data_IF_146222551568
#
_entry.id   IF_146222551568
#
_cell.length_a   1.000
_cell.length_b   1.000
_cell.length_c   1.000
_cell.angle_alpha   90.00
_cell.angle_beta   90.00
_cell.angle_gamma   90.00
#
_symmetry.space_group_name_H-M   'P 1'
#
loop_
_entity.id
_entity.type
_entity.pdbx_description
1 polymer ?
#
# COMPACT_ATOMS: atom_id res chain seq x y z
N UNK A 1 -39.44 34.74 18.23
CA UNK A 1 -38.84 33.45 17.93
C UNK A 1 -38.92 33.31 16.49
N UNK A 2 -40.05 33.01 16.03
CA UNK A 2 -39.67 32.50 14.81
C UNK A 2 -38.88 33.07 13.51
N UNK A 3 -38.57 35.02 14.31
CA UNK A 3 -37.99 35.48 13.04
C UNK A 3 -36.23 35.58 13.46
N UNK A 4 -35.79 34.83 14.58
CA UNK A 4 -34.81 34.43 15.07
C UNK A 4 -34.14 32.86 14.54
N UNK A 5 -35.24 32.60 14.18
CA UNK A 5 -34.87 30.97 12.92
C UNK A 5 -34.91 31.35 11.81
N UNK A 6 -34.88 32.50 11.72
CA UNK A 6 -35.22 32.67 9.68
C UNK A 6 -34.14 33.14 10.05
N UNK A 7 -33.36 34.07 10.70
CA UNK A 7 -32.48 34.38 10.71
C UNK A 7 -31.10 33.87 10.67
N UNK A 8 -30.84 32.73 12.02
CA UNK A 8 -30.00 32.02 11.94
C UNK A 8 -29.68 30.81 10.76
N UNK A 9 -30.69 30.24 9.60
CA UNK A 9 -30.48 29.53 8.77
C UNK A 9 -29.44 30.42 7.79
N UNK A 10 -29.96 31.56 7.14
CA UNK A 10 -28.92 31.36 6.04
C UNK A 10 -27.29 30.82 6.36
N UNK A 11 -27.00 31.78 7.80
CA UNK A 11 -25.60 31.30 8.41
C UNK A 11 -25.46 30.14 8.52
N UNK A 12 -26.17 29.25 9.12
CA UNK A 12 -26.11 27.96 9.27
C UNK A 12 -25.71 27.50 8.10
N UNK A 13 -26.59 27.50 6.86
CA UNK A 13 -26.14 27.22 5.45
C UNK A 13 -24.95 27.72 4.94
N UNK A 14 -24.25 28.78 5.48
CA UNK A 14 -23.01 29.64 4.57
C UNK A 14 -21.63 28.69 5.55
N UNK A 15 -22.18 28.76 6.99
CA UNK A 15 -21.19 27.87 7.80
C UNK A 15 -21.22 26.10 7.24
N UNK A 16 -21.91 25.52 6.84
CA UNK A 16 -22.09 24.38 6.22
C UNK A 16 -21.23 23.88 4.60
N UNK A 17 -21.58 25.44 3.93
CA UNK A 17 -20.72 25.29 2.39
C UNK A 17 -19.27 25.45 2.77
N UNK A 18 -19.02 26.45 4.01
CA UNK A 18 -17.30 26.16 4.09
C UNK A 18 -16.98 25.17 4.38
N UNK A 19 -17.58 24.61 5.41
CA UNK A 19 -17.03 23.09 6.11
C UNK A 19 -17.07 22.06 4.81
N UNK A 20 -18.18 22.11 4.02
CA UNK A 20 -17.94 21.27 2.74
C UNK A 20 -16.94 21.04 1.95
N UNK A 21 -16.28 22.55 1.70
CA UNK A 21 -15.61 22.94 0.80
C UNK A 21 -14.15 22.64 1.09
N UNK A 22 -14.33 23.15 2.16
CA UNK A 22 -12.76 22.49 3.41
C UNK A 22 -12.45 21.19 3.16
N UNK A 23 -13.30 20.45 3.90
CA UNK A 23 -13.78 18.41 3.52
C UNK A 23 -13.04 18.25 2.12
N UNK A 24 -14.03 19.10 1.41
CA UNK A 24 -13.34 18.35 -0.20
C UNK A 24 -12.11 18.88 -0.47
N UNK A 25 -11.46 20.15 0.13
CA UNK A 25 -10.24 20.22 -0.22
C UNK A 25 -9.37 19.31 0.48
N UNK A 26 -9.64 18.91 1.93
CA UNK A 26 -9.05 18.11 2.66
C UNK A 26 -8.97 16.63 2.06
N UNK A 27 -9.68 16.44 1.06
CA UNK A 27 -10.14 14.93 0.77
C UNK A 27 -9.46 15.00 -0.35
N UNK A 28 -9.25 16.26 -1.37
CA UNK A 28 -8.35 16.15 -2.57
C UNK A 28 -6.50 15.70 -2.13
N UNK A 29 -6.13 16.47 -0.82
CA UNK A 29 -4.45 16.82 -0.54
C UNK A 29 -4.58 15.44 0.04
N UNK A 30 -5.43 14.80 0.56
CA UNK A 30 -5.24 12.71 1.00
C UNK A 30 -4.82 12.54 -0.16
N UNK A 31 -6.07 12.37 -1.28
CA UNK A 31 -5.63 11.77 -2.25
C UNK A 31 -4.38 11.87 -3.15
N UNK A 32 -3.90 13.31 -3.27
CA UNK A 32 -2.73 13.48 -3.81
C UNK A 32 -1.24 12.74 -2.93
N UNK A 33 -1.98 12.89 -1.81
CA UNK A 33 -0.67 12.38 -0.78
C UNK A 33 -0.48 10.84 -1.48
N UNK A 34 -1.60 10.00 -1.48
CA UNK A 34 -1.58 8.59 -1.19
C UNK A 34 -0.91 8.48 -3.08
N UNK A 35 -1.15 9.12 -3.78
CA UNK A 35 -0.99 9.25 -5.28
C UNK A 35 0.41 9.47 -5.49
N UNK A 36 1.23 10.09 -4.82
CA UNK A 36 2.34 10.54 -4.81
C UNK A 36 3.46 8.79 -3.83
N UNK A 37 2.73 8.80 -3.09
CA UNK A 37 3.39 7.67 -1.75
C UNK A 37 3.47 6.52 -2.46
N UNK A 38 2.64 6.35 -3.32
CA UNK A 38 2.63 5.02 -4.25
C UNK A 38 3.29 5.14 -5.77
N UNK A 39 3.44 6.14 -6.45
CA UNK A 39 4.38 6.73 -6.96
C UNK A 39 5.74 6.31 -6.74
N UNK A 40 6.15 6.64 -5.45
CA UNK A 40 7.11 6.61 -5.01
C UNK A 40 7.38 5.14 -4.68
N UNK A 41 6.60 4.46 -3.81
CA UNK A 41 7.00 3.01 -3.62
C UNK A 41 7.09 2.46 -4.78
N UNK A 42 6.84 2.53 -5.99
CA UNK A 42 6.56 1.97 -7.54
C UNK A 42 8.00 2.66 -7.88
N UNK A 43 8.47 3.52 -7.80
CA UNK A 43 9.99 4.03 -8.19
C UNK A 43 10.95 3.37 -7.30
N UNK A 44 10.68 2.94 -5.91
CA UNK A 44 12.01 2.05 -5.04
C UNK A 44 11.48 0.56 -5.43
N UNK A 45 10.43 0.28 -6.05
CA UNK A 45 10.56 -1.04 -6.49
C UNK A 45 11.23 -1.73 -7.80
N UNK A 46 10.87 -0.76 -8.59
CA UNK A 46 11.61 -0.48 -10.05
C UNK A 46 13.30 -0.63 -9.78
N UNK A 47 13.96 0.23 -8.75
CA UNK A 47 15.20 0.67 -8.63
C UNK A 47 15.55 -0.75 -7.90
N UNK A 48 14.68 -1.57 -6.78
CA UNK A 48 15.72 -2.31 -6.32
C UNK A 48 15.05 -3.90 -7.13
N UNK A 49 13.97 -3.71 -8.13
CA UNK A 49 13.91 -5.00 -9.00
C UNK A 49 15.33 -4.92 -10.23
N UNK A 50 15.59 -3.69 -10.53
CA UNK A 50 16.91 -3.49 -11.20
C UNK A 50 18.47 -4.02 -10.69
N UNK A 51 18.33 -3.85 -9.32
CA UNK A 51 19.76 -4.05 -8.38
C UNK A 51 19.28 -5.77 -8.53
N UNK A 52 17.93 -6.33 -8.04
CA UNK A 52 18.06 -8.05 -8.23
C UNK A 52 18.39 -8.96 -9.24
N UNK A 53 18.41 -7.93 -10.60
CA UNK A 53 18.74 -8.44 -11.89
C UNK A 53 20.20 -8.11 -11.91
N UNK A 54 20.96 -7.18 -11.71
CA UNK A 54 22.26 -6.84 -11.61
C UNK A 54 23.21 -7.73 -10.72
N UNK A 55 22.48 -7.85 -9.60
CA UNK A 55 23.58 -8.54 -8.65
C UNK A 55 23.10 -9.65 -8.21
N UNK A 56 24.27 -10.77 -8.70
CA UNK A 56 23.93 -11.96 -8.30
C UNK A 56 24.02 -12.44 -6.58
N UNK A 57 23.43 -13.03 -6.38
CA UNK A 57 23.26 -13.60 -4.89
C UNK A 57 24.67 -14.54 -4.39
N UNK A 58 24.86 -14.13 -3.30
CA UNK A 58 26.18 -14.88 -2.81
C UNK A 58 26.70 -16.00 -1.97
N UNK A 59 25.06 -16.03 -1.42
CA UNK A 59 25.06 -16.98 -0.64
C UNK A 59 23.51 -17.70 -0.66
N UNK A 60 22.87 -18.81 0.11
CA UNK A 60 21.93 -18.90 0.15
C UNK A 60 20.86 -18.33 0.76
N UNK A 61 21.26 -17.26 2.04
CA UNK A 61 20.49 -16.72 2.69
C UNK A 61 19.86 -15.47 1.42
N UNK A 62 21.10 -14.91 0.81
CA UNK A 62 20.67 -13.57 -0.24
C UNK A 62 19.65 -14.55 -1.31
N UNK A 63 20.06 -15.41 -1.53
CA UNK A 63 19.53 -15.96 -3.00
C UNK A 63 17.63 -16.29 -2.40
N UNK A 64 17.52 -17.10 -1.45
CA UNK A 64 16.25 -17.12 -0.63
C UNK A 64 15.43 -15.45 -0.39
N UNK A 65 16.64 -14.11 -0.42
CA UNK A 65 15.66 -13.31 0.05
C UNK A 65 15.31 -12.98 -1.02
N UNK A 66 15.93 -13.10 -2.49
CA UNK A 66 15.46 -12.58 -3.67
C UNK A 66 14.35 -13.39 -4.35
N UNK A 67 14.48 -14.87 -3.75
CA UNK A 67 13.41 -15.79 -3.92
C UNK A 67 12.02 -15.11 -3.54
N UNK A 68 12.38 -14.65 -1.94
CA UNK A 68 10.74 -14.36 -1.17
C UNK A 68 10.31 -12.93 -1.96
N UNK A 69 11.11 -12.34 -2.29
CA UNK A 69 10.81 -10.62 -2.75
C UNK A 69 9.85 -11.37 -4.20
N UNK A 70 10.60 -12.05 -4.75
CA UNK A 70 9.88 -12.41 -6.34
C UNK A 70 8.43 -13.09 -6.15
N UNK A 71 8.52 -13.91 -5.17
CA UNK A 71 6.99 -14.99 -5.14
C UNK A 71 5.99 -13.83 -4.47
N UNK A 72 6.26 -13.16 -3.80
CA UNK A 72 5.82 -11.95 -2.78
C UNK A 72 5.00 -11.19 -3.55
N UNK A 73 5.30 -10.93 -4.90
CA UNK A 73 5.29 -9.99 -5.76
C UNK A 73 4.20 -11.24 -6.58
N UNK A 74 4.44 -11.87 -7.02
CA UNK A 74 3.33 -12.93 -7.98
C UNK A 74 2.41 -13.32 -6.69
N UNK A 75 1.84 -13.69 -5.51
CA UNK A 75 1.94 -13.65 -4.52
C UNK A 75 0.40 -12.47 -4.35
N UNK A 76 0.59 -11.47 -4.81
CA UNK A 76 0.30 -10.02 -4.16
C UNK A 76 -0.89 -10.23 -5.33
N UNK A 77 -0.65 -10.79 -6.72
CA UNK A 77 -2.04 -10.63 -7.77
C UNK A 77 -2.58 -11.61 -8.16
N UNK A 78 -2.27 -13.08 -6.71
CA UNK A 78 -3.12 -14.30 -7.08
C UNK A 78 -4.99 -13.97 -6.28
N UNK A 79 -6.36 -13.83 -7.16
CA UNK A 79 -7.37 -13.89 -6.84
C UNK A 79 -7.44 -13.99 -5.02
N UNK A 80 -8.42 -13.54 -4.56
CA UNK A 80 -8.50 -13.10 -3.19
C UNK A 80 -9.33 -14.35 -2.22
N UNK A 81 -9.76 -15.56 -3.40
CA UNK A 81 -10.21 -16.88 -3.18
C UNK A 81 -8.77 -17.99 -3.56
N UNK A 82 -7.48 -17.62 -3.91
CA UNK A 82 -7.03 -18.58 -4.22
C UNK A 82 -5.87 -18.58 -2.69
N UNK A 83 -6.95 -19.50 -2.12
CA UNK A 83 -5.93 -19.71 -0.61
C UNK A 83 -4.95 -21.11 -0.92
N UNK A 84 -4.75 -21.84 -2.04
CA UNK A 84 -4.42 -22.98 -1.93
C UNK A 84 -2.79 -22.02 -2.53
N UNK A 85 -2.69 -21.83 -3.69
CA UNK A 85 -1.15 -21.08 -3.92
C UNK A 85 -0.83 -20.04 -3.16
N UNK A 86 -1.59 -19.83 -2.18
CA UNK A 86 -1.22 -18.72 -0.97
C UNK A 86 -0.27 -19.45 -0.01
N UNK A 87 -1.12 -20.57 -0.13
CA UNK A 87 -0.60 -21.47 1.33
C UNK A 87 0.86 -22.21 0.88
N UNK A 88 1.01 -22.89 -0.52
CA UNK A 88 2.44 -23.07 -1.17
C UNK A 88 3.25 -22.31 -1.03
N UNK A 89 3.09 -20.67 -0.94
CA UNK A 89 4.09 -19.73 -0.79
C UNK A 89 4.30 -19.71 0.14
N UNK A 90 3.66 -19.70 1.28
CA UNK A 90 3.56 -19.75 2.60
C UNK A 90 4.97 -20.79 3.11
N UNK A 91 4.31 -21.79 2.80
CA UNK A 91 4.89 -23.27 2.77
C UNK A 91 6.39 -23.38 2.47
N UNK A 92 6.88 -22.71 1.22
CA UNK A 92 7.83 -22.68 0.81
C UNK A 92 9.02 -21.37 1.79
N UNK A 93 8.29 -20.22 2.09
CA UNK A 93 8.74 -19.21 2.68
C UNK A 93 8.91 -19.79 3.94
N UNK A 94 8.48 -20.83 5.23
CA UNK A 94 8.64 -21.31 6.06
C UNK A 94 10.08 -22.37 6.05
N UNK A 95 10.20 -22.80 5.10
CA UNK A 95 11.25 -23.58 4.12
C UNK A 95 12.53 -22.69 4.75
N UNK A 96 12.48 -21.70 3.70
CA UNK A 96 13.32 -20.84 3.49
C UNK A 96 14.16 -20.15 5.17
N UNK A 97 13.03 -19.66 5.96
CA UNK A 97 13.12 -19.38 7.07
C UNK A 97 13.82 -20.39 7.90
N UNK A 98 13.52 -21.49 8.02
CA UNK A 98 13.91 -22.37 8.62
C UNK A 98 15.64 -23.04 8.29
N UNK A 99 15.58 -22.99 7.13
CA UNK A 99 16.93 -23.23 6.40
C UNK A 99 17.78 -22.45 6.62
N UNK A 100 17.59 -21.14 6.63
CA UNK A 100 18.17 -19.75 6.74
C UNK A 100 19.17 -19.78 7.98
N UNK A 101 17.70 -20.08 9.30
CA UNK A 101 18.28 -20.09 10.45
C UNK A 101 19.14 -21.28 10.93
N UNK A 102 19.47 -22.33 10.44
CA UNK A 102 20.56 -23.27 10.62
C UNK A 102 21.63 -22.78 9.94
N UNK A 103 22.12 -22.12 9.36
CA UNK A 103 23.32 -21.27 8.36
C UNK A 103 23.40 -20.64 9.55
#
# INVERSE_FOLDING_TARGET
>A
MRARLVSDEPLDLDKHRGMAAQKATDIRRALAEVESNARQLRERQEVLESQLLAVQATSWPEAAAKAKYVLNLYAADLPPGDTHHRDLVAAVFADFARLTDRN
#
